data_IF_740103988689
#
_entry.id   IF_740103988689
#
_cell.length_a   1.000
_cell.length_b   1.000
_cell.length_c   1.000
_cell.angle_alpha   90.00
_cell.angle_beta   90.00
_cell.angle_gamma   90.00
#
_symmetry.space_group_name_H-M   'P 1'
#
loop_
_entity.id
_entity.type
_entity.pdbx_description
1 polymer ?
#
# COMPACT_ATOMS: atom_id res chain seq x y z
N UNK A 1 20.56 10.54 -20.96
CA UNK A 1 19.08 9.70 -21.79
C UNK A 1 18.86 8.74 -20.65
N UNK A 2 17.67 8.75 -19.96
CA UNK A 2 17.14 8.00 -19.05
C UNK A 2 16.41 6.72 -19.74
N UNK A 3 16.77 5.87 -19.76
CA UNK A 3 16.39 4.57 -20.57
C UNK A 3 14.91 4.49 -19.80
N UNK A 4 13.99 4.06 -20.45
CA UNK A 4 12.76 4.24 -19.74
C UNK A 4 12.74 3.10 -19.31
N UNK A 5 12.59 2.99 -18.12
CA UNK A 5 11.57 1.57 -17.22
C UNK A 5 10.44 1.04 -17.94
N UNK A 6 10.99 0.28 -18.41
CA UNK A 6 9.24 -0.55 -18.81
C UNK A 6 8.59 -1.00 -17.76
N UNK A 7 7.33 -0.16 -17.56
CA UNK A 7 6.45 -0.81 -16.63
C UNK A 7 5.41 -1.78 -17.17
N UNK A 8 5.47 -2.79 -16.37
CA UNK A 8 4.52 -3.92 -17.25
C UNK A 8 2.98 -3.95 -16.26
N UNK A 9 1.92 -2.83 -16.71
CA UNK A 9 1.11 -2.03 -15.79
C UNK A 9 0.18 -3.11 -15.18
N UNK A 10 -0.01 -4.46 -15.97
CA UNK A 10 -0.22 -5.69 -14.81
C UNK A 10 0.44 -5.91 -13.86
N UNK A 11 1.47 -6.52 -13.75
CA UNK A 11 1.74 -6.49 -12.71
C UNK A 11 2.08 -4.93 -11.74
N UNK A 12 2.19 -3.71 -12.07
CA UNK A 12 2.40 -2.90 -11.37
C UNK A 12 1.29 -2.43 -10.75
N UNK A 13 0.06 -3.02 -11.21
CA UNK A 13 -1.43 -3.03 -10.35
C UNK A 13 -2.01 -4.44 -9.16
N UNK A 14 -0.91 -5.66 -9.54
CA UNK A 14 -1.15 -6.41 -8.80
C UNK A 14 -0.17 -6.07 -7.61
N UNK A 15 1.16 -5.42 -7.60
CA UNK A 15 1.87 -5.60 -6.45
C UNK A 15 1.52 -4.29 -5.84
N UNK A 16 0.46 -2.88 -6.48
CA UNK A 16 0.39 -2.04 -5.53
C UNK A 16 -1.63 -2.68 -4.74
N UNK A 17 -1.79 -3.64 -5.28
CA UNK A 17 -2.70 -4.47 -4.77
C UNK A 17 -2.25 -5.00 -3.44
N UNK A 18 -1.27 -5.44 -3.42
CA UNK A 18 -0.55 -6.58 -2.63
C UNK A 18 -0.38 -5.44 -1.15
N UNK A 19 0.26 -4.15 -1.54
CA UNK A 19 0.58 -2.78 -0.81
C UNK A 19 -0.71 -2.59 0.18
N UNK A 20 -1.70 -2.42 -0.36
CA UNK A 20 -2.94 -2.05 -0.16
C UNK A 20 -3.34 -3.16 1.19
N UNK A 21 -3.51 -4.18 0.49
CA UNK A 21 -4.01 -5.82 1.33
C UNK A 21 -2.87 -5.80 2.99
N UNK A 22 -1.45 -5.99 2.43
CA UNK A 22 -0.28 -5.73 3.31
C UNK A 22 -0.80 -4.51 4.57
N UNK A 23 -1.34 -2.96 4.42
CA UNK A 23 -1.48 -2.42 5.06
C UNK A 23 -2.99 -2.53 6.09
N UNK A 24 -4.22 -3.49 4.96
CA UNK A 24 -5.09 -3.54 5.86
C UNK A 24 -5.15 -4.88 6.62
N UNK A 25 -4.30 -6.05 6.52
CA UNK A 25 -4.22 -6.88 7.47
C UNK A 25 -3.05 -6.55 8.58
N UNK A 26 -2.11 -5.66 7.97
CA UNK A 26 -1.66 -5.21 9.79
C UNK A 26 -2.22 -4.06 11.02
N UNK A 27 -3.28 -3.63 10.24
CA UNK A 27 -4.62 -3.02 10.94
C UNK A 27 -5.59 -3.93 11.45
N UNK A 28 -6.18 -4.92 10.75
CA UNK A 28 -6.48 -5.74 11.24
C UNK A 28 -6.09 -6.76 12.54
N UNK A 29 -4.75 -6.75 11.92
CA UNK A 29 -3.99 -7.70 13.27
C UNK A 29 -3.72 -6.97 15.04
N UNK A 30 -3.31 -5.62 14.63
CA UNK A 30 -3.40 -4.29 15.56
C UNK A 30 -4.92 -4.69 16.10
N UNK A 31 -5.76 -4.69 15.61
CA UNK A 31 -7.02 -4.23 16.65
C UNK A 31 -7.65 -5.89 17.17
N UNK A 32 -7.05 -6.88 16.17
CA UNK A 32 -7.34 -7.95 16.93
C UNK A 32 -6.72 -8.30 18.66
N UNK A 33 -5.27 -7.70 18.32
CA UNK A 33 -4.26 -8.10 19.46
C UNK A 33 -4.87 -6.66 20.67
N UNK A 34 -5.52 -5.77 19.96
CA UNK A 34 -5.83 -4.93 21.23
C UNK A 34 -7.16 -5.34 22.01
N UNK A 35 -7.85 -5.94 21.08
CA UNK A 35 -9.37 -6.80 21.55
C UNK A 35 -8.86 -7.75 22.71
N UNK A 36 -7.57 -8.76 22.39
CA UNK A 36 -6.57 -9.29 23.18
C UNK A 36 -6.26 -9.16 24.59
N UNK A 37 -5.43 -7.98 24.27
CA UNK A 37 -4.72 -7.34 25.54
C UNK A 37 -6.19 -6.77 26.30
N UNK A 38 -7.19 -5.79 26.19
CA UNK A 38 -8.08 -5.45 26.56
C UNK A 38 -8.74 -6.39 27.36
N UNK A 39 -9.28 -7.73 26.43
CA UNK A 39 -9.96 -8.71 27.31
C UNK A 39 -8.90 -9.21 28.74
N UNK A 40 -7.74 -9.19 28.29
CA UNK A 40 -6.35 -9.77 29.59
C UNK A 40 -6.26 -8.48 30.86
N UNK A 41 -6.50 -7.44 30.21
CA UNK A 41 -6.41 -6.58 31.10
C UNK A 41 -6.28 -6.33 32.94
N UNK A 42 -7.81 -7.17 33.01
CA UNK A 42 -8.39 -6.71 34.40
C UNK A 42 -8.00 -7.57 35.21
N UNK A 43 -7.03 -8.69 34.75
CA UNK A 43 -6.45 -9.61 34.85
C UNK A 43 -4.98 -9.46 35.14
N UNK A 44 -4.40 -8.22 35.07
CA UNK A 44 -2.97 -7.82 35.18
C UNK A 44 -3.22 -6.92 36.24
N UNK A 45 -3.88 -6.70 37.14
CA UNK A 45 -4.06 -5.85 38.27
C UNK A 45 -2.57 -5.92 39.41
N UNK A 46 -1.77 -6.36 39.28
CA UNK A 46 -0.62 -6.53 40.38
C UNK A 46 -0.05 -5.09 40.13
N UNK A 47 0.76 -4.99 41.04
CA UNK A 47 1.73 -3.30 41.22
C UNK A 47 2.90 -3.48 39.86
N UNK A 48 3.33 -4.71 39.39
CA UNK A 48 4.13 -4.69 38.50
C UNK A 48 3.42 -3.84 37.15
N UNK A 49 2.43 -4.01 36.73
CA UNK A 49 1.64 -4.07 35.62
C UNK A 49 1.72 -2.04 35.62
N UNK A 50 1.40 -1.92 36.70
CA UNK A 50 1.13 -0.33 37.34
C UNK A 50 2.25 0.17 37.06
N UNK A 51 3.48 -0.08 37.50
CA UNK A 51 4.53 0.72 37.55
C UNK A 51 5.44 0.38 35.71
N UNK A 52 5.03 -0.75 35.04
CA UNK A 52 5.10 -0.91 33.80
C UNK A 52 4.34 0.46 32.90
N UNK A 53 3.19 0.44 32.87
CA UNK A 53 2.32 1.27 32.51
C UNK A 53 2.58 2.89 32.52
N UNK A 54 3.01 3.42 34.03
CA UNK A 54 3.77 4.34 34.74
C UNK A 54 5.33 4.91 33.54
N UNK A 55 5.80 3.74 33.32
CA UNK A 55 7.18 3.83 32.67
C UNK A 55 7.13 4.17 31.36
N UNK A 56 6.33 2.92 30.61
CA UNK A 56 6.21 2.60 29.20
C UNK A 56 5.34 3.13 28.39
N UNK A 57 3.73 3.66 29.17
CA UNK A 57 2.63 3.94 28.70
C UNK A 57 2.90 4.37 27.33
N UNK A 58 3.72 6.10 27.28
CA UNK A 58 4.17 6.77 26.34
C UNK A 58 4.67 6.24 25.20
N UNK A 59 5.68 5.07 25.56
CA UNK A 59 6.25 4.76 24.25
C UNK A 59 5.56 3.57 24.02
N UNK A 60 4.64 2.92 24.22
CA UNK A 60 3.33 1.84 23.88
C UNK A 60 2.92 2.69 23.15
N UNK A 61 1.90 3.90 23.28
CA UNK A 61 0.99 4.90 22.44
C UNK A 61 1.72 4.84 21.26
N UNK A 62 3.42 5.75 21.20
CA UNK A 62 3.82 5.95 20.43
C UNK A 62 4.00 4.94 19.15
N UNK A 63 4.65 3.76 19.68
CA UNK A 63 4.29 2.51 19.33
C UNK A 63 4.18 1.92 18.26
N UNK A 64 2.40 1.95 18.74
CA UNK A 64 0.61 1.78 18.40
C UNK A 64 1.03 3.02 16.95
N UNK A 65 0.90 4.40 17.28
CA UNK A 65 0.65 5.43 16.45
C UNK A 65 1.60 5.31 15.35
N UNK A 66 2.73 5.16 15.47
CA UNK A 66 3.61 4.30 14.51
C UNK A 66 3.06 3.19 13.82
N UNK A 67 3.01 2.35 14.19
CA UNK A 67 2.03 1.40 13.56
C UNK A 67 1.03 1.61 12.42
N UNK A 68 -0.23 2.09 12.52
CA UNK A 68 -1.06 2.73 12.24
C UNK A 68 -0.92 4.28 11.07
N UNK A 69 0.26 4.52 11.22
CA UNK A 69 1.14 5.12 10.44
C UNK A 69 1.80 4.94 9.46
N UNK A 70 2.22 3.48 9.55
CA UNK A 70 2.92 2.74 8.48
C UNK A 70 1.75 1.85 7.70
N UNK A 71 0.58 1.42 8.23
CA UNK A 71 -0.38 0.88 7.59
C UNK A 71 -0.73 1.51 6.44
N UNK A 72 -1.34 2.64 6.95
CA UNK A 72 -1.67 4.03 5.98
C UNK A 72 -0.71 4.54 5.23
N UNK A 73 0.54 4.46 5.27
CA UNK A 73 1.71 4.62 4.54
C UNK A 73 1.37 3.67 3.08
N UNK A 74 1.47 2.14 3.88
CA UNK A 74 1.33 1.18 2.66
C UNK A 74 0.11 1.34 1.96
N UNK A 75 -1.27 1.73 2.28
CA UNK A 75 -2.33 1.74 1.45
C UNK A 75 -1.94 2.78 0.74
N UNK A 76 -1.50 4.18 1.09
CA UNK A 76 -1.50 5.12 0.42
C UNK A 76 -0.21 5.15 -0.73
N UNK A 77 0.67 4.18 -0.67
CA UNK A 77 1.46 3.89 -1.20
C UNK A 77 0.99 3.12 -2.59
N UNK A 78 -0.02 2.14 -2.46
CA UNK A 78 -0.36 1.34 -3.38
C UNK A 78 -1.12 1.69 -4.11
N UNK A 79 -2.24 2.80 -3.61
CA UNK A 79 -3.07 3.56 -4.23
C UNK A 79 -2.69 4.43 -5.14
N UNK A 80 -1.36 4.85 -4.77
CA UNK A 80 -0.45 6.47 -5.61
C UNK A 80 -0.13 4.91 -6.53
N UNK A 81 0.44 3.82 -6.46
CA UNK A 81 0.97 3.02 -7.90
C UNK A 81 0.14 2.10 -8.68
N UNK A 82 -1.11 1.87 -7.95
CA UNK A 82 -2.26 1.66 -8.71
C UNK A 82 -3.06 2.95 -9.74
N UNK A 83 -2.81 3.86 -9.40
CA UNK A 83 -3.15 5.32 -10.09
C UNK A 83 -2.08 5.53 -11.51
N UNK A 84 -0.38 5.59 -10.24
CA UNK A 84 0.43 5.50 -11.89
C UNK A 84 0.39 4.72 -12.76
N UNK A 85 0.49 3.47 -12.44
CA UNK A 85 0.25 1.99 -13.49
C UNK A 85 -1.33 2.54 -14.93
N UNK A 86 -2.42 3.02 -14.00
CA UNK A 86 -3.38 2.98 -14.66
C UNK A 86 -3.05 4.59 -15.91
N UNK A 87 -1.92 5.39 -15.49
CA UNK A 87 -2.16 6.27 -15.77
C UNK A 87 -1.04 6.12 -17.41
N UNK A 88 0.45 5.29 -16.54
CA UNK A 88 0.57 4.72 -18.20
C UNK A 88 -0.04 4.00 -18.62
N UNK A 89 -0.92 3.17 -18.83
CA UNK A 89 -1.45 2.16 -19.63
C UNK A 89 -2.59 2.73 -20.60
N UNK A 90 -2.84 4.13 -19.75
CA UNK A 90 -3.99 5.15 -20.86
C UNK A 90 -2.95 5.87 -21.77
N UNK A 91 -1.98 5.99 -21.11
CA UNK A 91 -0.54 6.91 -22.26
C UNK A 91 -0.18 6.25 -23.67
N UNK A 92 0.17 4.75 -23.04
CA UNK A 92 0.48 3.76 -23.98
C UNK A 92 -0.91 3.39 -24.94
N UNK A 93 -1.42 3.14 -24.80
CA UNK A 93 -2.92 3.17 -25.71
C UNK A 93 -3.47 3.96 -26.66
N UNK A 94 -2.94 5.68 -26.09
CA UNK A 94 -3.33 6.43 -26.79
C UNK A 94 -2.25 6.60 -27.95
N UNK A 95 -0.51 6.07 -27.22
CA UNK A 95 0.50 6.29 -28.11
C UNK A 95 0.21 5.32 -29.33
N UNK A 96 -0.11 3.99 -29.11
CA UNK A 96 -0.65 2.97 -30.03
C UNK A 96 -1.73 3.75 -31.00
N UNK A 97 -2.63 4.35 -30.83
CA UNK A 97 -3.58 4.89 -31.64
C UNK A 97 -3.06 6.01 -32.63
N UNK A 98 -2.38 6.72 -32.01
CA UNK A 98 -1.68 7.94 -33.03
C UNK A 98 -1.04 6.81 -34.34
N UNK A 99 -0.01 6.17 -33.73
CA UNK A 99 1.07 5.48 -34.43
C UNK A 99 0.05 4.87 -35.05
N UNK A 100 -0.76 4.37 -34.93
CA UNK A 100 -1.58 3.36 -36.27
C UNK A 100 -2.72 4.34 -37.03
N UNK A 101 -2.89 5.46 -36.98
CA UNK A 101 -3.77 6.49 -37.41
C UNK A 101 -2.67 7.18 -38.51
N UNK A 102 -1.37 7.23 -37.92
CA UNK A 102 0.06 8.21 -38.12
C UNK A 102 0.28 7.17 -39.46
N UNK A 103 0.41 5.95 -39.55
CA UNK A 103 0.94 5.29 -40.44
C UNK A 103 -0.01 5.03 -41.86
N UNK A 104 0.30 5.34 -42.74
CA UNK A 104 -0.17 5.66 -44.58
C UNK A 104 -0.06 4.21 -44.79
N UNK A 105 -1.45 3.61 -44.76
CA UNK A 105 -1.77 2.36 -45.24
C UNK A 105 -0.98 2.11 -46.76
N UNK A 106 0.03 1.55 -46.35
CA UNK A 106 0.75 1.05 -47.49
C UNK A 106 -0.21 -0.31 -48.41
N UNK A 107 -1.11 0.42 -49.60
CA UNK A 107 -1.64 -0.69 -50.44
C UNK A 107 -0.32 -1.24 -50.85
N UNK A 108 -0.45 -2.63 -50.12
CA UNK A 108 0.57 -3.83 -51.52
C UNK A 108 -0.67 -4.25 -52.12
N UNK A 109 -0.17 -3.42 -53.43
CA UNK A 109 -0.40 -3.97 -55.21
C UNK A 109 0.69 -3.55 -55.90
N UNK A 110 0.72 -4.40 -56.77
CA UNK A 110 0.47 -5.92 -57.26
C UNK A 110 1.60 -6.69 -57.34
#
# INVERSE_FOLDING_TARGET
MIQGVRVDPPAARAAAADLVEVGHRWRQLREREAVAVAADRPAWREPATAEFDARYGDAQERLLARWEQVAAELVALGDAAARAAETAARADDSGALRLRRGLPQVREEP
#
